data_IF_104896629445
#
_entry.id   IF_104896629445
#
_cell.length_a   1.000
_cell.length_b   1.000
_cell.length_c   1.000
_cell.angle_alpha   90.00
_cell.angle_beta   90.00
_cell.angle_gamma   90.00
#
_symmetry.space_group_name_H-M   'P 1'
#
loop_
_entity.id
_entity.type
_entity.pdbx_description
1 polymer ?
#
# COMPACT_ATOMS: atom_id res chain seq x y z
N UNK A 1 -6.65 -2.21 -11.38
CA UNK A 1 -6.06 -1.15 -10.43
C UNK A 1 -6.22 -1.86 -9.77
N UNK A 2 -5.30 -2.15 -8.47
CA UNK A 2 -5.37 -2.42 -7.03
C UNK A 2 -4.65 -1.40 -6.16
N UNK A 3 -5.68 -1.77 -4.49
CA UNK A 3 -5.28 -0.53 -3.31
C UNK A 3 -5.63 -0.88 -2.56
N UNK A 4 -5.12 -0.41 -1.35
CA UNK A 4 -5.05 -1.11 0.44
C UNK A 4 -5.39 0.78 0.89
N UNK A 5 -6.26 1.02 1.39
CA UNK A 5 -6.45 2.07 2.45
C UNK A 5 -6.15 1.44 3.83
N UNK A 6 -5.41 3.01 4.50
CA UNK A 6 -4.88 2.44 5.87
C UNK A 6 -5.31 3.79 6.24
N UNK A 7 -5.80 3.27 7.44
CA UNK A 7 -6.40 4.22 8.81
C UNK A 7 -5.14 5.27 9.00
N UNK A 8 -5.39 6.60 9.50
CA UNK A 8 -4.78 7.62 9.73
C UNK A 8 -3.49 7.13 10.72
N UNK A 9 -4.06 6.49 12.18
CA UNK A 9 -3.65 5.90 13.03
C UNK A 9 -2.31 4.83 12.56
N UNK A 10 -2.37 4.62 11.33
CA UNK A 10 -0.99 3.33 10.87
C UNK A 10 -0.24 4.50 10.26
N UNK A 11 0.26 5.20 10.36
CA UNK A 11 1.19 6.22 9.59
C UNK A 11 2.69 5.82 10.00
N UNK A 12 2.63 5.29 11.08
CA UNK A 12 4.29 5.06 11.53
C UNK A 12 4.29 3.60 11.06
N UNK A 13 3.52 2.51 10.36
CA UNK A 13 3.70 1.35 10.43
C UNK A 13 3.15 1.15 8.90
N UNK A 14 2.75 1.87 7.76
CA UNK A 14 2.15 1.91 6.95
C UNK A 14 1.51 3.40 6.20
N UNK A 15 1.57 3.51 4.56
CA UNK A 15 0.46 4.91 4.11
C UNK A 15 -0.27 5.40 4.39
N UNK A 16 -0.94 5.95 5.01
CA UNK A 16 -2.31 6.29 5.72
C UNK A 16 -2.88 6.94 4.23
N UNK A 17 -4.25 6.55 3.98
CA UNK A 17 -5.29 7.04 2.90
C UNK A 17 -4.71 5.47 1.79
N UNK A 18 -5.83 6.48 0.83
CA UNK A 18 -5.40 4.98 -0.76
C UNK A 18 -3.95 5.01 -0.90
N UNK A 19 -3.61 3.76 -0.97
CA UNK A 19 -2.19 3.89 -1.96
C UNK A 19 -2.36 3.08 -3.17
N UNK A 20 -2.92 3.39 -4.27
CA UNK A 20 -3.32 2.34 -5.42
C UNK A 20 -2.31 2.31 -6.57
N UNK A 21 -1.88 1.41 -7.03
CA UNK A 21 -0.77 0.17 -8.21
C UNK A 21 -1.76 0.39 -9.47
N UNK A 22 -0.96 0.41 -10.47
CA UNK A 22 -2.35 -0.37 -11.54
C UNK A 22 -1.01 -1.13 -12.78
N UNK A 23 -1.48 -1.89 -13.34
CA UNK A 23 -0.65 -2.53 -14.37
C UNK A 23 -1.85 -2.74 -15.45
N UNK A 24 -1.15 -2.69 -16.31
CA UNK A 24 -2.15 -2.81 -17.81
C UNK A 24 -2.07 -4.16 -18.10
N UNK A 25 -3.46 -4.68 -18.83
CA UNK A 25 -3.81 -5.75 -19.58
C UNK A 25 -2.72 -6.86 -19.91
N UNK A 26 -2.37 -5.96 -21.21
CA UNK A 26 -0.88 -6.42 -21.66
C UNK A 26 0.22 -6.89 -21.00
N UNK A 27 0.36 -6.51 -19.47
CA UNK A 27 1.35 -6.29 -18.30
C UNK A 27 2.54 -5.26 -18.74
N UNK A 28 2.61 -4.94 -19.71
CA UNK A 28 4.07 -3.60 -20.34
C UNK A 28 4.00 -2.47 -19.69
N UNK A 29 2.38 -2.22 -18.63
CA UNK A 29 3.00 -1.30 -18.18
C UNK A 29 1.77 -1.28 -16.84
N UNK A 30 2.93 0.01 -15.74
CA UNK A 30 2.10 -0.37 -14.21
C UNK A 30 3.01 0.73 -13.32
N UNK A 31 2.57 0.73 -11.92
CA UNK A 31 3.80 1.44 -11.58
C UNK A 31 2.44 2.28 -10.66
N UNK A 32 2.94 3.33 -9.65
CA UNK A 32 2.43 3.62 -8.64
C UNK A 32 1.28 4.96 -9.30
N UNK A 33 -0.22 4.98 -8.64
CA UNK A 33 -0.50 6.22 -9.32
C UNK A 33 -0.58 7.22 -8.75
N UNK A 34 -0.26 8.71 -9.20
CA UNK A 34 -0.60 9.36 -8.67
C UNK A 34 -1.40 10.57 -8.66
N UNK A 35 -2.56 9.98 -10.14
CA UNK A 35 -3.82 10.66 -10.04
C UNK A 35 -4.16 10.02 -11.38
N UNK A 36 -5.64 9.91 -11.78
CA UNK A 36 -6.35 9.36 -12.18
C UNK A 36 -7.43 10.24 -13.03
N UNK A 37 -7.98 10.30 -13.95
CA UNK A 37 -8.83 10.72 -14.37
C UNK A 37 -10.35 10.11 -14.23
N UNK A 38 -9.98 9.03 -14.60
CA UNK A 38 -11.44 7.55 -14.48
C UNK A 38 -10.66 6.35 -13.49
N UNK A 39 -12.06 5.67 -13.24
CA UNK A 39 -12.25 4.32 -12.90
C UNK A 39 -13.19 3.60 -13.80
N UNK A 40 -12.86 2.54 -13.83
CA UNK A 40 -13.72 1.61 -14.58
C UNK A 40 -15.12 1.56 -13.87
N UNK A 41 -16.33 1.03 -14.31
CA UNK A 41 -17.59 0.88 -14.02
C UNK A 41 -17.61 -0.02 -12.84
N UNK A 42 -16.81 -1.20 -13.28
CA UNK A 42 -17.05 -2.31 -11.96
C UNK A 42 -15.66 -2.06 -10.71
N UNK A 43 -16.01 -2.28 -9.67
CA UNK A 43 -14.63 -2.34 -8.57
C UNK A 43 -15.47 -3.03 -7.51
N UNK A 44 -14.36 -3.89 -7.02
CA UNK A 44 -14.65 -4.73 -5.76
C UNK A 44 -13.97 -3.99 -4.44
N UNK A 45 -14.42 -4.20 -2.93
CA UNK A 45 -13.72 -3.80 -1.81
C UNK A 45 -13.92 -4.43 -0.89
N UNK A 46 -13.43 -4.91 -0.36
CA UNK A 46 -13.33 -6.19 0.80
C UNK A 46 -12.87 -5.06 1.93
N UNK A 47 -13.71 -5.71 2.97
CA UNK A 47 -13.43 -4.58 4.69
C UNK A 47 -12.71 -5.44 5.12
N UNK A 48 -11.36 -5.15 5.98
CA UNK A 48 -10.26 -5.76 6.48
C UNK A 48 -10.38 -5.02 7.94
N UNK A 49 -10.92 -6.23 9.04
CA UNK A 49 -10.34 -5.64 10.30
C UNK A 49 -9.09 -6.22 11.05
N UNK A 50 -8.53 -7.16 10.25
CA UNK A 50 -7.35 -7.44 10.99
C UNK A 50 -6.04 -7.33 10.44
N UNK A 51 -5.05 -6.85 11.01
CA UNK A 51 -3.43 -6.80 9.80
C UNK A 51 -2.61 -7.00 10.74
N UNK A 52 -2.14 -7.99 10.43
CA UNK A 52 -1.25 -8.93 10.76
C UNK A 52 0.32 -8.39 9.83
N UNK A 53 1.63 -8.38 11.07
CA UNK A 53 2.58 -7.50 10.45
C UNK A 53 3.84 -8.86 10.95
N UNK A 54 4.61 -9.37 9.66
CA UNK A 54 5.51 -10.01 10.44
C UNK A 54 7.02 -9.24 10.30
N UNK A 55 7.32 -9.23 11.18
CA UNK A 55 8.85 -8.09 10.94
C UNK A 55 9.89 -9.13 10.76
N UNK A 56 11.42 -8.65 9.18
CA UNK A 56 12.12 -9.25 9.24
C UNK A 56 13.17 -9.43 10.44
N UNK A 57 13.51 -10.65 9.84
CA UNK A 57 14.33 -11.24 10.90
C UNK A 57 16.16 -11.14 10.90
N UNK A 58 16.49 -10.34 9.60
CA UNK A 58 17.54 -9.93 9.41
C UNK A 58 18.14 -8.72 9.81
N UNK A 59 19.63 -8.98 9.86
CA UNK A 59 20.30 -7.70 10.92
C UNK A 59 20.20 -6.72 10.06
N UNK A 60 20.16 -6.58 8.91
CA UNK A 60 19.52 -4.70 8.51
C UNK A 60 18.50 -4.07 9.15
N UNK A 61 17.41 -5.01 9.36
CA UNK A 61 16.31 -4.05 9.92
C UNK A 61 16.60 -4.63 11.33
N UNK A 62 17.32 -5.44 12.16
CA UNK A 62 17.75 -5.31 13.54
C UNK A 62 18.64 -3.74 14.06
N UNK A 63 19.69 -3.55 13.05
CA UNK A 63 20.41 -2.64 13.23
C UNK A 63 19.63 -1.22 12.78
N UNK A 64 18.46 -1.39 12.14
CA UNK A 64 18.08 0.27 11.32
C UNK A 64 17.27 0.77 12.68
N UNK A 65 17.68 2.50 12.59
CA UNK A 65 17.53 3.15 13.53
C UNK A 65 16.23 3.90 12.54
N UNK A 66 15.59 3.41 13.31
CA UNK A 66 14.00 4.12 12.83
C UNK A 66 14.36 6.11 12.81
N UNK A 67 14.49 6.71 12.18
CA UNK A 67 14.72 8.05 12.42
C UNK A 67 13.17 8.54 13.16
N UNK A 68 13.05 8.59 14.37
CA UNK A 68 12.08 9.00 15.75
C UNK A 68 12.96 10.20 15.05
N UNK A 69 11.58 11.57 14.40
CA UNK A 69 11.03 12.67 15.13
C UNK A 69 11.64 12.88 16.61
#
# INVERSE_FOLDING_TARGET
>A
MVTAYFPKYMNELNMPGWHPHFLSDDKTKGGYVLNFTNFSESGQIDEIHEFNMILPTDDSFAKMNSPKT
#
